data_IF_247380955757
#
_entry.id   IF_247380955757
#
_cell.length_a   1.000
_cell.length_b   1.000
_cell.length_c   1.000
_cell.angle_alpha   90.00
_cell.angle_beta   90.00
_cell.angle_gamma   90.00
#
_symmetry.space_group_name_H-M   'P 1'
#
loop_
_entity.id
_entity.type
_entity.pdbx_description
1 polymer ?
#
# COMPACT_ATOMS: atom_id res chain seq x y z
N UNK A 1 -14.04 -35.10 -16.60
CA UNK A 1 -13.72 -35.86 -15.05
C UNK A 1 -12.40 -35.28 -14.21
N UNK A 2 -12.41 -34.40 -13.37
CA UNK A 2 -11.78 -33.86 -12.87
C UNK A 2 -10.29 -34.95 -12.22
N UNK A 3 -9.60 -34.00 -12.19
CA UNK A 3 -9.02 -33.65 -10.15
C UNK A 3 -7.77 -32.21 -10.61
N UNK A 4 -8.33 -31.15 -10.53
CA UNK A 4 -7.33 -29.92 -9.69
C UNK A 4 -6.27 -30.48 -8.73
N UNK A 5 -5.22 -30.58 -8.82
CA UNK A 5 -3.65 -30.15 -7.73
C UNK A 5 -3.52 -28.81 -8.02
N UNK A 6 -3.84 -27.96 -6.89
CA UNK A 6 -3.28 -26.66 -6.70
C UNK A 6 -2.07 -26.51 -6.12
N UNK A 7 -0.58 -26.69 -6.66
CA UNK A 7 0.07 -26.42 -5.87
C UNK A 7 0.66 -25.11 -4.64
N UNK A 8 0.67 -25.10 -3.46
CA UNK A 8 0.78 -24.45 -2.48
C UNK A 8 2.20 -23.58 -2.69
N UNK A 9 2.07 -22.27 -2.43
CA UNK A 9 2.96 -21.30 -2.28
C UNK A 9 3.39 -21.40 -0.66
N UNK A 10 4.53 -21.19 -0.27
CA UNK A 10 4.58 -21.23 1.09
C UNK A 10 4.70 -19.17 1.43
N UNK A 11 3.59 -19.20 2.80
CA UNK A 11 4.18 -17.83 3.44
C UNK A 11 5.45 -17.70 3.51
N UNK A 12 6.23 -16.79 2.69
CA UNK A 12 7.71 -16.36 3.42
C UNK A 12 7.92 -14.85 3.06
N UNK A 13 7.70 -13.89 4.14
CA UNK A 13 7.79 -12.15 3.79
C UNK A 13 9.12 -12.17 3.26
N UNK A 14 9.81 -11.16 3.41
CA UNK A 14 11.28 -10.61 2.99
C UNK A 14 12.21 -10.44 1.91
N UNK A 15 12.01 -9.39 1.42
CA UNK A 15 12.97 -8.75 0.37
C UNK A 15 13.23 -9.39 -0.45
N UNK A 16 12.68 -8.33 -1.56
CA UNK A 16 13.08 -8.06 -2.81
C UNK A 16 13.81 -6.90 -3.22
N UNK A 17 14.96 -6.68 -2.70
CA UNK A 17 16.10 -5.97 -3.65
C UNK A 17 16.45 -6.82 -4.94
N UNK A 18 15.83 -6.04 -6.07
CA UNK A 18 16.18 -6.33 -7.11
C UNK A 18 17.16 -5.14 -8.16
N UNK A 19 18.20 -4.97 -8.50
CA UNK A 19 18.72 -3.83 -8.77
C UNK A 19 18.58 -4.31 -10.47
N UNK A 20 18.22 -2.61 -10.75
CA UNK A 20 18.30 -1.95 -12.17
C UNK A 20 18.82 -0.35 -12.38
N UNK A 21 20.16 -0.49 -13.30
CA UNK A 21 20.72 0.51 -13.04
C UNK A 21 20.47 2.30 -13.65
N UNK A 22 20.21 2.64 -12.76
CA UNK A 22 20.14 4.45 -13.42
C UNK A 22 19.36 5.41 -14.41
N UNK A 23 18.41 5.61 -13.63
CA UNK A 23 17.96 6.47 -14.23
C UNK A 23 16.63 7.45 -13.24
N UNK A 24 17.04 8.36 -12.38
CA UNK A 24 16.51 9.27 -11.39
C UNK A 24 15.42 9.80 -11.84
N UNK A 25 14.05 9.04 -12.00
CA UNK A 25 12.48 9.77 -12.82
C UNK A 25 12.29 10.42 -11.76
N UNK A 26 12.85 11.21 -10.91
CA UNK A 26 11.80 12.50 -10.26
C UNK A 26 10.81 12.11 -9.20
N UNK A 27 10.52 10.66 -8.85
CA UNK A 27 10.27 9.99 -7.70
C UNK A 27 10.42 8.92 -6.89
N UNK A 28 11.68 9.66 -6.55
CA UNK A 28 12.12 9.17 -4.52
C UNK A 28 11.31 9.24 -3.69
N UNK A 29 10.06 8.92 -3.70
CA UNK A 29 8.92 9.21 -2.73
C UNK A 29 8.94 7.61 -2.33
N UNK A 30 9.87 7.91 -1.42
CA UNK A 30 10.26 6.49 -0.26
C UNK A 30 8.61 6.02 -0.33
N UNK A 31 8.82 4.93 -0.97
CA UNK A 31 7.37 4.28 -1.08
C UNK A 31 6.99 3.64 0.34
N UNK A 32 5.75 4.25 1.15
CA UNK A 32 5.31 4.13 2.37
C UNK A 32 4.61 2.32 2.17
N UNK A 33 4.92 1.78 2.65
CA UNK A 33 4.80 0.53 2.83
C UNK A 33 3.80 0.66 3.94
N UNK A 34 2.70 0.00 3.25
CA UNK A 34 1.74 -0.34 4.71
C UNK A 34 1.32 -1.39 4.86
N UNK A 35 0.84 -2.48 5.78
CA UNK A 35 0.54 -3.66 6.00
C UNK A 35 -1.20 -3.89 5.93
N UNK A 36 -1.44 -5.02 5.12
CA UNK A 36 -2.59 -5.11 4.47
C UNK A 36 -4.00 -4.84 5.48
N UNK A 37 -3.66 -5.16 6.95
CA UNK A 37 -4.54 -4.56 7.79
C UNK A 37 -4.80 -2.97 7.77
N UNK A 38 -3.42 -2.31 7.89
CA UNK A 38 -3.50 -1.10 7.65
C UNK A 38 -4.26 -0.83 6.30
N UNK A 39 -3.76 -1.08 5.18
CA UNK A 39 -4.53 -0.80 4.04
C UNK A 39 -5.75 -0.65 4.15
N UNK A 40 -6.79 -1.99 4.73
CA UNK A 40 -7.94 -2.14 4.68
C UNK A 40 -8.94 -1.68 5.66
N UNK A 41 -8.02 -1.04 6.58
CA UNK A 41 -8.70 -0.02 7.88
C UNK A 41 -8.65 1.40 7.15
N UNK A 42 -7.62 1.73 6.47
CA UNK A 42 -7.49 2.66 6.02
C UNK A 42 -8.55 3.25 4.84
N UNK A 43 -8.73 2.40 3.70
CA UNK A 43 -9.83 2.09 3.01
C UNK A 43 -11.18 2.06 3.25
N UNK A 44 -11.06 1.33 4.74
CA UNK A 44 -13.08 1.35 5.38
C UNK A 44 -13.06 2.76 6.09
N UNK A 45 -12.10 3.20 6.52
CA UNK A 45 -11.79 5.05 7.47
C UNK A 45 -12.44 5.37 6.50
N UNK A 46 -11.52 5.98 4.87
CA UNK A 46 -11.63 6.67 4.15
C UNK A 46 -13.53 6.91 3.37
N UNK A 47 -13.60 6.02 3.30
CA UNK A 47 -15.19 5.41 3.26
C UNK A 47 -16.42 6.04 3.88
N UNK A 48 -15.95 6.01 4.97
CA UNK A 48 -16.73 6.81 6.07
C UNK A 48 -16.59 7.79 6.30
N UNK A 49 -15.10 8.44 6.61
CA UNK A 49 -15.05 9.73 6.79
C UNK A 49 -14.28 11.12 5.87
N UNK A 50 -13.78 10.16 5.32
CA UNK A 50 -13.21 10.83 3.94
C UNK A 50 -11.70 11.20 4.37
N UNK A 51 -11.09 11.76 3.83
CA UNK A 51 -9.46 12.41 4.32
C UNK A 51 -9.00 12.81 5.28
N UNK A 52 -9.98 12.18 6.58
CA UNK A 52 -9.63 12.83 8.07
C UNK A 52 -8.86 11.82 8.65
N UNK A 53 -7.57 12.29 7.88
CA UNK A 53 -6.17 11.70 7.82
C UNK A 53 -5.75 11.49 9.86
N UNK A 54 -6.05 11.92 10.33
CA UNK A 54 -6.00 12.46 11.76
C UNK A 54 -6.78 11.43 12.65
N UNK A 55 -7.95 11.08 12.26
CA UNK A 55 -8.59 10.29 12.85
C UNK A 55 -8.64 8.87 12.31
N UNK A 56 -7.98 8.76 11.25
CA UNK A 56 -7.65 7.22 10.76
C UNK A 56 -6.26 6.75 11.71
N UNK A 57 -5.32 7.28 11.03
CA UNK A 57 -4.13 7.35 12.17
C UNK A 57 -4.38 7.32 13.86
N UNK A 58 -5.30 7.99 14.32
CA UNK A 58 -5.35 7.53 15.77
C UNK A 58 -6.32 6.25 15.76
N UNK A 59 -6.32 5.50 14.81
CA UNK A 59 -7.13 3.65 15.02
C UNK A 59 -5.61 3.07 14.64
N UNK A 60 -4.29 3.09 13.80
CA UNK A 60 -3.30 3.07 13.67
C UNK A 60 -2.09 3.02 14.75
N UNK A 61 -1.82 2.13 14.98
CA UNK A 61 -1.23 2.11 15.79
C UNK A 61 0.21 2.44 15.71
N UNK A 62 0.98 4.05 15.84
CA UNK A 62 2.93 3.22 15.02
C UNK A 62 2.78 4.07 13.91
N UNK A 63 1.23 4.33 13.29
CA UNK A 63 1.52 5.69 11.97
C UNK A 63 0.58 6.85 12.02
N UNK A 64 1.55 8.06 11.26
CA UNK A 64 0.91 9.06 11.64
C UNK A 64 0.09 9.94 10.20
N UNK A 65 -1.06 10.51 10.65
CA UNK A 65 -1.62 10.68 9.49
C UNK A 65 -0.62 11.52 7.81
N UNK A 66 0.21 11.83 8.11
CA UNK A 66 1.03 12.12 6.76
C UNK A 66 1.53 10.87 6.40
N UNK A 67 1.53 9.90 7.07
CA UNK A 67 2.04 8.67 6.15
C UNK A 67 0.87 7.81 5.17
N UNK A 68 -0.26 8.29 6.18
CA UNK A 68 -1.49 7.43 5.88
C UNK A 68 -2.01 8.00 4.12
N UNK A 69 -1.90 9.78 4.93
CA UNK A 69 -2.28 10.69 3.28
C UNK A 69 -1.22 10.00 2.06
N UNK A 70 -0.16 10.25 2.45
CA UNK A 70 0.74 9.99 1.48
C UNK A 70 0.34 8.49 0.95
N UNK A 71 0.60 7.65 1.36
CA UNK A 71 0.07 6.16 0.90
C UNK A 71 -1.17 6.17 -0.17
N UNK A 72 -2.14 7.06 0.24
CA UNK A 72 -3.09 7.08 -0.19
C UNK A 72 -3.15 7.84 -1.51
N UNK A 73 -2.08 9.15 -1.30
CA UNK A 73 -2.22 9.76 -2.72
C UNK A 73 -1.52 9.10 -3.56
N UNK A 74 -0.24 7.68 -2.99
CA UNK A 74 0.50 6.95 -4.08
C UNK A 74 -0.22 6.24 -4.55
N UNK A 75 -1.32 5.63 -3.99
CA UNK A 75 -1.98 4.55 -4.43
C UNK A 75 -2.89 4.47 -5.72
N UNK A 76 -3.36 6.35 -5.57
CA UNK A 76 -4.50 6.47 -6.39
C UNK A 76 -3.35 7.28 -7.85
N UNK A 77 -2.62 8.27 -7.46
CA UNK A 77 -1.60 8.68 -7.85
C UNK A 77 -1.30 7.49 -9.50
N UNK A 78 -0.99 6.03 -9.23
CA UNK A 78 -1.04 4.91 -10.13
C UNK A 78 -2.43 4.26 -10.80
N UNK A 79 -3.49 5.00 -10.44
CA UNK A 79 -4.37 5.31 -11.00
C UNK A 79 -4.64 5.81 -12.20
N UNK A 80 -3.91 7.35 -12.68
CA UNK A 80 -4.29 8.40 -13.12
C UNK A 80 -3.32 8.00 -14.74
N UNK A 81 -2.64 6.94 -14.68
CA UNK A 81 -1.53 7.52 -16.32
C UNK A 81 -2.64 6.46 -17.03
N UNK A 82 -3.63 6.26 -17.24
CA UNK A 82 -4.30 4.98 -18.30
C UNK A 82 -5.97 6.25 -18.60
N UNK A 83 -5.50 6.91 -18.98
CA UNK A 83 -6.71 7.71 -19.95
C UNK A 83 -5.92 8.92 -21.14
#
# INVERSE_FOLDING_TARGET
MDKQRKSKHPKTSATIVASTSEEVSSLEWEEVAMTQEEEDLICRMYKLIGERWELIAGRIPGRTAYEIERFWVMKNHGRSQLR
#
